data_IF_620049302294
#
_entry.id   IF_620049302294
#
_cell.length_a   1.000
_cell.length_b   1.000
_cell.length_c   1.000
_cell.angle_alpha   90.00
_cell.angle_beta   90.00
_cell.angle_gamma   90.00
#
_symmetry.space_group_name_H-M   'P 1'
#
loop_
_entity.id
_entity.type
_entity.pdbx_description
1 polymer ?
#
# COMPACT_ATOMS: atom_id res chain seq x y z
N UNK A 1 -8.67 7.11 7.93
CA UNK A 1 -8.00 8.31 8.36
C UNK A 1 -6.70 8.80 7.69
N UNK A 2 -6.82 9.95 7.50
CA UNK A 2 -5.81 10.86 6.56
C UNK A 2 -4.77 11.46 7.48
N UNK A 3 -3.50 11.34 6.94
CA UNK A 3 -2.65 11.76 7.88
C UNK A 3 -2.01 12.91 7.23
N UNK A 4 -1.32 13.68 8.17
CA UNK A 4 -0.98 15.58 7.84
C UNK A 4 0.59 15.44 7.35
N UNK A 5 0.55 15.56 6.34
CA UNK A 5 1.81 14.73 5.00
C UNK A 5 2.97 16.23 4.49
N UNK A 6 2.30 17.10 4.34
CA UNK A 6 3.09 18.22 3.94
C UNK A 6 4.04 18.74 3.61
N UNK A 7 5.19 18.26 4.92
CA UNK A 7 6.29 18.69 5.17
C UNK A 7 6.69 17.41 4.76
N UNK A 8 6.61 15.91 4.89
CA UNK A 8 6.96 14.46 4.41
C UNK A 8 6.97 14.77 2.33
N UNK A 9 5.90 15.14 2.04
CA UNK A 9 5.86 15.24 0.55
C UNK A 9 7.43 15.88 -0.07
N UNK A 10 7.99 16.72 0.97
CA UNK A 10 8.31 17.68 0.04
C UNK A 10 10.32 16.94 0.49
N UNK A 11 10.15 16.38 1.67
CA UNK A 11 11.30 15.49 1.87
C UNK A 11 11.47 14.03 1.05
N UNK A 12 10.57 13.63 0.70
CA UNK A 12 10.54 12.36 -0.33
C UNK A 12 10.84 13.25 -1.66
N UNK A 13 10.18 14.33 -2.09
CA UNK A 13 11.26 15.08 -3.32
C UNK A 13 12.85 15.38 -3.57
N UNK A 14 13.12 15.60 -2.09
CA UNK A 14 14.65 16.14 -1.97
C UNK A 14 15.61 14.70 -1.68
N UNK A 15 14.75 13.58 -1.15
CA UNK A 15 15.54 12.15 -1.42
C UNK A 15 15.58 11.78 -2.61
N UNK A 16 14.55 11.77 -3.83
CA UNK A 16 14.94 11.56 -4.98
C UNK A 16 15.60 12.20 -5.76
N UNK A 17 16.18 13.53 -5.41
CA UNK A 17 17.01 14.71 -6.02
C UNK A 17 18.50 14.19 -5.61
N UNK A 18 18.26 13.76 -4.07
CA UNK A 18 19.50 14.11 -3.37
C UNK A 18 20.47 12.65 -3.10
N UNK A 19 19.51 11.52 -3.51
CA UNK A 19 19.57 9.58 -3.23
C UNK A 19 20.95 9.46 -2.58
N UNK A 20 20.84 10.21 -1.16
CA UNK A 20 21.96 9.72 -0.32
C UNK A 20 22.62 8.35 0.25
N UNK A 21 23.78 8.08 -0.21
CA UNK A 21 24.20 7.02 0.07
C UNK A 21 23.95 5.79 1.66
N UNK A 22 23.63 4.92 0.95
CA UNK A 22 22.86 4.09 2.20
C UNK A 22 21.49 4.36 2.40
N UNK A 23 20.61 4.81 1.60
CA UNK A 23 18.93 5.26 1.98
C UNK A 23 18.38 3.65 1.71
N UNK A 24 18.62 2.78 0.72
CA UNK A 24 17.75 1.70 0.78
C UNK A 24 18.36 0.85 1.88
N UNK A 25 19.25 0.84 2.75
CA UNK A 25 19.50 -0.23 3.93
C UNK A 25 19.27 0.84 5.02
N UNK A 26 19.39 2.04 4.89
CA UNK A 26 18.69 2.84 6.31
C UNK A 26 16.95 2.71 6.25
N UNK A 27 16.28 2.32 5.01
CA UNK A 27 15.04 2.60 4.66
C UNK A 27 14.73 0.72 5.47
N UNK A 28 15.38 0.11 5.02
CA UNK A 28 14.92 -1.30 5.74
C UNK A 28 15.20 -1.36 7.00
N UNK A 29 16.13 -0.88 7.69
CA UNK A 29 16.45 -0.98 9.37
C UNK A 29 15.37 -0.48 9.90
N UNK A 30 15.25 0.73 9.31
CA UNK A 30 13.84 1.50 9.98
C UNK A 30 12.53 0.64 9.43
N UNK A 31 12.14 -0.15 8.70
CA UNK A 31 11.33 -0.41 8.26
C UNK A 31 10.98 -1.64 9.28
N UNK A 32 12.26 -1.90 9.87
CA UNK A 32 11.68 -3.41 10.73
C UNK A 32 11.36 -3.12 12.49
N UNK A 33 11.89 -1.58 12.52
CA UNK A 33 11.36 -0.88 13.63
C UNK A 33 9.73 -0.39 13.39
N UNK A 34 9.11 -0.20 12.43
CA UNK A 34 8.18 0.40 11.99
C UNK A 34 6.97 -1.22 12.34
N UNK A 35 7.44 -1.83 11.92
CA UNK A 35 6.21 -3.84 11.60
C UNK A 35 6.55 -4.03 12.90
N UNK A 36 6.82 -3.42 14.28
CA UNK A 36 7.11 -3.73 15.65
C UNK A 36 6.01 -2.96 16.06
N UNK A 37 5.70 -1.91 15.29
CA UNK A 37 4.61 -0.47 16.13
C UNK A 37 3.05 -1.01 15.52
N UNK A 38 3.23 -1.26 13.86
CA UNK A 38 2.46 -1.29 13.35
C UNK A 38 1.72 -2.87 12.71
N UNK A 39 0.83 -2.65 13.19
CA UNK A 39 -0.25 -4.50 12.78
C UNK A 39 -1.49 -4.03 11.54
N UNK A 40 -0.88 -4.42 10.14
CA UNK A 40 -2.32 -4.12 9.55
C UNK A 40 -2.66 -4.95 9.35
N UNK A 41 -3.20 -5.98 9.72
CA UNK A 41 -4.50 -6.71 10.32
C UNK A 41 -5.72 -6.24 11.38
N UNK A 42 -5.03 -5.01 11.79
CA UNK A 42 -5.91 -4.49 13.02
C UNK A 42 -6.30 -3.13 12.40
N UNK A 43 -5.11 -2.38 11.81
CA UNK A 43 -5.39 -1.25 10.86
C UNK A 43 -6.28 -1.38 9.70
N UNK A 44 -6.49 -2.16 8.42
CA UNK A 44 -7.22 -2.76 7.48
C UNK A 44 -7.41 -0.61 7.09
N UNK A 45 -6.70 0.50 7.53
CA UNK A 45 -7.29 1.83 6.72
C UNK A 45 -7.13 1.75 5.25
N UNK A 46 -6.13 1.05 4.33
CA UNK A 46 -6.10 0.89 2.74
C UNK A 46 -7.17 0.40 2.44
N UNK A 47 -7.15 -0.68 3.25
CA UNK A 47 -8.59 -1.76 3.09
C UNK A 47 -10.01 -0.73 2.83
N UNK A 48 -10.10 0.42 3.71
CA UNK A 48 -11.51 1.56 3.71
C UNK A 48 -11.21 2.06 2.51
N UNK A 49 -9.62 3.34 2.27
CA UNK A 49 -9.61 4.25 2.26
C UNK A 49 -9.19 4.21 0.52
N UNK A 50 -8.58 2.70 -0.11
CA UNK A 50 -7.83 2.56 -1.54
C UNK A 50 -8.31 1.28 -1.67
N UNK A 51 -8.13 1.10 -3.19
CA UNK A 51 -8.68 -0.35 -4.16
C UNK A 51 -7.05 -0.61 -4.58
N UNK A 52 -6.89 -2.36 -4.25
CA UNK A 52 -5.87 -2.61 -5.22
C UNK A 52 -6.33 -2.65 -6.80
N UNK A 53 -5.13 -2.75 -7.46
CA UNK A 53 -5.30 -3.51 -8.97
C UNK A 53 -4.84 -5.25 -8.66
N UNK A 54 -6.36 -5.74 -9.55
CA UNK A 54 -6.54 -6.60 -9.70
C UNK A 54 -5.75 -7.42 -11.01
N UNK A 55 -4.33 -8.10 -11.09
CA UNK A 55 -3.71 -8.73 -12.08
C UNK A 55 -5.12 -9.45 -12.85
N UNK A 56 -4.86 -10.22 -13.80
CA UNK A 56 -5.66 -11.64 -14.44
C UNK A 56 -5.37 -12.79 -13.22
N UNK A 57 -4.14 -12.78 -13.24
CA UNK A 57 -4.25 -14.43 -12.14
C UNK A 57 -4.52 -13.99 -11.09
N UNK A 58 -4.79 -12.74 -10.70
CA UNK A 58 -5.02 -12.71 -9.16
C UNK A 58 -6.99 -12.79 -9.70
N UNK A 59 -7.64 -12.35 -10.70
CA UNK A 59 -8.98 -12.84 -10.56
C UNK A 59 -9.04 -14.67 -10.98
N UNK A 60 -8.16 -14.95 -11.82
CA UNK A 60 -8.48 -16.07 -11.93
C UNK A 60 -8.65 -17.27 -10.47
N UNK A 61 -7.31 -16.81 -9.70
CA UNK A 61 -7.17 -17.27 -8.30
C UNK A 61 -8.30 -16.90 -7.55
N UNK A 62 -9.26 -16.01 -7.19
CA UNK A 62 -9.95 -15.74 -6.01
C UNK A 62 -11.72 -16.04 -7.30
N UNK A 63 -11.95 -16.10 -8.00
CA UNK A 63 -12.83 -16.42 -8.65
C UNK A 63 -13.29 -17.31 -8.50
N UNK A 64 -11.90 -18.32 -8.61
CA UNK A 64 -12.25 -20.08 -8.67
C UNK A 64 -12.43 -20.16 -6.73
N UNK A 65 -11.82 -19.25 -6.02
CA UNK A 65 -12.41 -19.55 -4.31
C UNK A 65 -14.24 -19.23 -4.31
N UNK A 66 -14.73 -18.28 -4.95
CA UNK A 66 -16.01 -18.40 -5.30
C UNK A 66 -16.94 -18.83 -5.88
N UNK A 67 -16.46 -20.15 -6.66
CA UNK A 67 -17.27 -21.05 -7.40
C UNK A 67 -17.63 -20.26 -8.76
N UNK A 68 -16.79 -18.99 -9.21
CA UNK A 68 -17.24 -17.99 -10.11
C UNK A 68 -15.77 -18.71 -11.61
N UNK A 69 -16.55 -18.27 -12.45
CA UNK A 69 -15.75 -17.56 -14.39
C UNK A 69 -15.34 -16.07 -13.48
N UNK A 70 -14.17 -16.16 -13.88
CA UNK A 70 -13.27 -14.59 -14.00
C UNK A 70 -13.98 -13.73 -14.60
N UNK A 71 -15.27 -13.97 -15.96
CA UNK A 71 -15.78 -13.07 -16.08
C UNK A 71 -17.01 -12.36 -14.92
N UNK A 72 -17.49 -13.69 -14.66
CA UNK A 72 -18.59 -13.56 -13.82
C UNK A 72 -18.20 -13.01 -12.46
N UNK A 73 -16.81 -12.89 -12.02
CA UNK A 73 -16.37 -12.19 -10.70
C UNK A 73 -15.68 -11.14 -10.91
N UNK A 74 -15.91 -10.65 -11.98
CA UNK A 74 -15.44 -9.78 -12.84
C UNK A 74 -15.93 -8.59 -12.79
N UNK A 75 -17.41 -9.17 -13.66
CA UNK A 75 -18.87 -8.23 -13.42
C UNK A 75 -19.19 -7.79 -12.07
N UNK A 76 -19.71 -8.96 -11.12
CA UNK A 76 -20.15 -8.62 -9.70
C UNK A 76 -19.41 -7.87 -9.20
N UNK A 77 -17.98 -8.20 -9.12
CA UNK A 77 -17.16 -7.54 -7.83
C UNK A 77 -16.51 -6.07 -7.93
N UNK A 78 -15.85 -6.20 -9.65
CA UNK A 78 -14.72 -5.44 -9.90
C UNK A 78 -15.06 -3.61 -11.59
N UNK A 79 -14.31 -3.00 -11.23
CA UNK A 79 -14.88 -2.33 -12.72
C UNK A 79 -13.20 -1.83 -13.03
N UNK A 80 -13.19 -1.51 -14.52
CA UNK A 80 -12.13 -0.99 -15.42
C UNK A 80 -12.38 0.56 -14.85
N UNK A 81 -11.12 1.04 -14.71
CA UNK A 81 -11.24 2.75 -14.82
C UNK A 81 -10.69 2.78 -16.20
N UNK A 82 -10.42 4.47 -16.70
CA UNK A 82 -9.90 4.89 -17.46
C UNK A 82 -8.19 4.81 -18.36
N UNK A 83 -7.73 4.10 -17.51
CA UNK A 83 -6.29 3.94 -18.05
C UNK A 83 -6.32 2.33 -18.10
N UNK A 84 -7.39 1.73 -17.85
CA UNK A 84 -7.36 -0.01 -17.94
C UNK A 84 -7.11 -0.84 -16.78
N UNK A 85 -6.62 -0.25 -15.75
CA UNK A 85 -6.72 -0.97 -14.19
C UNK A 85 -8.37 -1.38 -14.34
N UNK A 86 -8.11 -2.41 -13.31
CA UNK A 86 -9.09 -3.32 -12.74
C UNK A 86 -9.33 -3.47 -11.61
N UNK A 87 -10.13 -2.52 -11.15
CA UNK A 87 -10.52 -2.28 -9.32
C UNK A 87 -11.27 -2.59 -8.65
N UNK A 88 -11.58 -2.57 -7.35
CA UNK A 88 -13.30 -2.90 -6.90
C UNK A 88 -14.12 -1.43 -7.20
N UNK A 89 -15.42 -2.21 -7.15
CA UNK A 89 -16.40 -1.49 -7.55
C UNK A 89 -16.63 -0.41 -6.33
N UNK A 90 -16.18 -0.85 -5.41
CA UNK A 90 -16.78 0.16 -3.49
C UNK A 90 -15.57 0.19 -2.93
N UNK A 91 -15.50 1.28 -2.07
CA UNK A 91 -14.97 1.56 -1.07
C UNK A 91 -16.08 1.76 0.31
N UNK A 92 -15.62 0.80 1.37
CA UNK A 92 -14.70 0.29 1.28
C UNK A 92 -14.71 -0.97 0.88
N UNK A 93 -13.51 -1.59 0.80
CA UNK A 93 -13.30 -2.87 -0.05
C UNK A 93 -14.40 -4.09 -0.10
N UNK A 94 -15.12 -4.45 -0.44
CA UNK A 94 -16.04 -5.50 -0.65
C UNK A 94 -15.35 -6.51 -0.01
N UNK A 95 -14.55 -6.67 0.51
CA UNK A 95 -13.68 -8.26 1.08
C UNK A 95 -13.20 -8.09 2.43
N UNK A 96 -13.52 -6.45 2.72
CA UNK A 96 -13.29 -6.32 4.26
C UNK A 96 -14.61 -6.35 5.34
N UNK A 97 -14.37 -7.15 6.50
CA UNK A 97 -15.36 -7.15 7.41
C UNK A 97 -15.40 -6.21 8.50
N UNK A 98 -15.82 -4.61 8.57
CA UNK A 98 -15.15 -3.49 9.02
C UNK A 98 -16.07 -3.94 10.49
N UNK A 99 -16.10 -5.06 10.77
CA UNK A 99 -16.75 -4.97 12.59
C UNK A 99 -15.52 -5.30 13.09
N UNK A 100 -14.42 -6.18 12.66
CA UNK A 100 -13.51 -6.77 12.89
C UNK A 100 -11.98 -6.32 12.40
N UNK A 101 -12.48 -5.84 10.96
CA UNK A 101 -11.26 -5.41 9.98
C UNK A 101 -10.46 -6.57 9.30
N UNK A 102 -10.85 -7.71 9.29
CA UNK A 102 -10.27 -8.78 8.68
C UNK A 102 -10.97 -9.19 7.36
N UNK A 103 -9.92 -8.92 5.97
CA UNK A 103 -9.95 -9.34 5.00
C UNK A 103 -10.34 -11.26 4.89
N UNK A 104 -11.54 -11.53 3.80
CA UNK A 104 -12.20 -12.69 3.89
C UNK A 104 -11.56 -13.66 2.74
N UNK A 105 -10.34 -12.42 1.66
CA UNK A 105 -9.91 -13.55 1.03
C UNK A 105 -8.13 -13.34 1.19
N UNK A 106 -7.89 -13.04 2.79
CA UNK A 106 -7.03 -12.71 2.97
C UNK A 106 -5.45 -13.71 3.05
N UNK A 107 -5.78 -14.53 2.49
CA UNK A 107 -4.86 -15.38 1.73
C UNK A 107 -4.39 -15.56 0.87
N UNK A 108 -5.77 -15.38 -0.41
CA UNK A 108 -5.69 -15.26 -1.55
C UNK A 108 -5.72 -13.68 -2.15
N UNK A 109 -5.47 -12.52 -1.15
CA UNK A 109 -5.75 -11.53 -1.66
C UNK A 109 -4.89 -11.18 -3.06
N UNK A 110 -5.31 -10.24 -3.47
CA UNK A 110 -4.98 -9.63 -4.59
C UNK A 110 -2.90 -9.63 -4.27
N UNK A 111 -1.95 -9.54 -5.34
CA UNK A 111 -1.01 -9.32 -5.10
C UNK A 111 -0.20 -7.98 -4.88
N UNK A 112 -1.15 -6.89 -5.59
CA UNK A 112 -1.44 -5.44 -4.96
C UNK A 112 -1.49 -5.18 -3.31
N UNK A 113 -2.18 -6.11 -2.87
CA UNK A 113 -2.43 -6.41 -1.11
C UNK A 113 -1.71 -6.36 -0.17
N UNK A 114 -0.91 -7.94 -1.34
CA UNK A 114 -0.05 -8.73 -0.62
C UNK A 114 1.68 -7.69 -0.54
N UNK A 115 1.74 -7.04 -1.19
CA UNK A 115 2.89 -6.41 -1.63
C UNK A 115 2.55 -5.00 -0.56
N UNK A 116 1.68 -4.18 -0.55
CA UNK A 116 1.54 -3.27 0.26
C UNK A 116 2.10 -3.20 1.77
N UNK A 117 2.75 -1.95 1.87
CA UNK A 117 2.87 -0.38 1.18
C UNK A 117 4.13 -0.58 -0.06
N UNK A 118 4.46 -1.23 -0.55
CA UNK A 118 5.37 -1.59 -1.53
C UNK A 118 6.90 -1.05 -0.97
N UNK A 119 7.21 -1.11 0.20
CA UNK A 119 8.20 -0.09 0.67
C UNK A 119 9.63 -1.17 0.28
N UNK A 120 9.41 -2.23 0.01
CA UNK A 120 11.07 -2.80 -0.39
C UNK A 120 10.61 -3.51 -1.91
N UNK A 121 10.17 -3.00 -2.57
CA UNK A 121 9.20 -3.76 -4.34
C UNK A 121 10.84 -3.22 -5.02
N UNK A 122 11.10 -2.00 -5.08
CA UNK A 122 12.56 -1.73 -5.42
C UNK A 122 13.10 -0.54 -4.67
N UNK A 123 13.91 -0.16 -5.23
CA UNK A 123 14.60 1.29 -4.12
C UNK A 123 13.80 2.00 -3.88
N UNK A 124 14.44 2.85 -2.49
CA UNK A 124 13.15 3.72 -2.16
C UNK A 124 12.99 4.25 -2.82
N UNK A 125 13.50 5.33 -4.16
CA UNK A 125 13.81 6.68 -4.37
C UNK A 125 13.09 6.07 -6.25
N UNK A 126 12.84 4.84 -6.67
CA UNK A 126 11.97 4.57 -7.81
C UNK A 126 10.30 4.50 -7.38
N UNK A 127 9.93 4.37 -6.03
CA UNK A 127 8.76 4.31 -5.76
C UNK A 127 8.26 5.62 -4.84
N UNK A 128 9.08 6.48 -4.88
CA UNK A 128 8.67 8.03 -4.54
C UNK A 128 7.07 8.23 -4.63
N UNK A 129 6.57 8.39 -5.58
CA UNK A 129 5.33 8.75 -6.36
C UNK A 129 4.35 7.67 -5.34
N UNK A 130 4.64 6.86 -5.13
CA UNK A 130 3.89 5.70 -4.60
C UNK A 130 3.80 6.00 -3.18
N UNK A 131 4.72 6.22 -2.44
CA UNK A 131 5.13 6.90 -0.73
C UNK A 131 4.17 8.50 -0.64
N UNK A 132 4.37 9.16 -1.36
CA UNK A 132 3.76 10.03 -1.78
C UNK A 132 2.66 9.66 -0.98
N UNK A 133 1.94 9.39 -2.08
CA UNK A 133 0.52 8.88 -1.74
C UNK A 133 0.03 7.68 -0.19
N UNK A 134 1.34 6.80 -0.18
CA UNK A 134 0.84 5.98 1.01
C UNK A 134 0.55 6.59 2.34
N UNK A 135 1.90 8.06 2.34
CA UNK A 135 2.06 8.44 3.83
C UNK A 135 0.74 9.21 4.50
N UNK A 136 -0.43 9.06 3.74
CA UNK A 136 -2.24 9.93 3.84
C UNK A 136 -2.51 9.19 4.31
N UNK A 137 -2.29 7.57 4.27
CA UNK A 137 -3.22 6.57 4.36
C UNK A 137 -2.84 5.55 5.14
N UNK A 138 -1.13 4.98 5.29
CA UNK A 138 -0.70 4.23 6.03
C UNK A 138 -0.37 4.08 6.79
N UNK A 139 -0.37 3.73 7.75
CA UNK A 139 0.76 4.65 9.10
C UNK A 139 1.94 3.59 9.34
N UNK A 140 2.36 2.87 8.40
CA UNK A 140 3.74 2.20 8.20
C UNK A 140 4.45 3.00 7.37
N UNK A 141 3.87 3.83 6.16
CA UNK A 141 4.59 4.25 5.39
C UNK A 141 5.07 5.65 6.45
N UNK A 142 3.92 6.63 6.94
CA UNK A 142 3.83 7.66 7.43
C UNK A 142 5.09 7.97 8.46
N UNK A 143 5.40 6.61 9.29
CA UNK A 143 6.36 6.39 10.58
C UNK A 143 7.47 6.25 9.83
N UNK A 144 7.63 5.46 8.64
CA UNK A 144 9.04 5.30 8.27
C UNK A 144 9.65 6.61 7.74
N UNK A 145 8.66 7.20 7.31
CA UNK A 145 9.27 8.81 6.36
C UNK A 145 9.28 8.97 7.50
N UNK A 146 8.14 9.31 8.86
CA UNK A 146 9.25 10.28 9.99
C UNK A 146 10.39 10.52 10.51
N UNK A 147 10.49 8.54 10.81
CA UNK A 147 11.93 8.05 11.48
C UNK A 147 12.93 8.35 10.33
N UNK A 148 12.86 8.54 9.07
CA UNK A 148 13.73 8.49 7.69
C UNK A 148 13.96 9.98 8.42
N UNK A 149 13.14 11.14 8.48
CA UNK A 149 13.65 12.68 8.13
C UNK A 149 14.38 12.95 9.58
N UNK A 150 14.03 11.96 10.68
CA UNK A 150 14.58 12.41 11.81
C UNK A 150 16.45 11.56 11.70
N UNK A 151 16.34 10.54 11.16
CA UNK A 151 17.76 10.08 10.77
C UNK A 151 18.91 11.44 9.95
N UNK A 152 17.77 11.66 9.04
CA UNK A 152 18.96 12.36 8.14
C UNK A 152 18.64 14.24 8.06
N UNK A 153 18.09 14.06 9.47
CA UNK A 153 18.04 15.72 9.42
C UNK A 153 19.58 16.39 9.81
N UNK A 154 20.14 17.34 9.13
CA UNK A 154 21.22 18.01 9.05
C UNK A 154 22.18 17.27 7.72
N UNK A 155 21.94 16.04 7.16
CA UNK A 155 22.47 15.75 6.22
C UNK A 155 21.40 15.39 4.68
N UNK A 156 20.54 16.55 4.62
CA UNK A 156 19.47 16.98 3.65
C UNK A 156 19.06 18.55 3.66
#
# INVERSE_FOLDING_TARGET
VRYHSKGMKSFLTRLLKEQPRGLDKLAASLEKEVWKEVDCLTCANCCKTMSPTFTKTDIKRISKHFDQTPGAFTKQWLRKDRIGDILNKTEPCQFLNLQDNKCSIYEIRPVDCSGFPHLHKKKMVDYIHVHKQNIEYCPATYKLVEKMQESLNGSL
#
